data_IF_211294405416
#
_entry.id   IF_211294405416
#
_cell.length_a   1.000
_cell.length_b   1.000
_cell.length_c   1.000
_cell.angle_alpha   90.00
_cell.angle_beta   90.00
_cell.angle_gamma   90.00
#
_symmetry.space_group_name_H-M   'P 1'
#
loop_
_entity.id
_entity.type
_entity.pdbx_description
1 polymer ?
#
# COMPACT_ATOMS: atom_id res chain seq x y z
N UNK A 1 -22.47 -45.59 -1.80
CA UNK A 1 -22.98 -44.51 -2.91
C UNK A 1 -22.22 -43.31 -2.63
N UNK A 2 -20.87 -43.35 -3.54
CA UNK A 2 -19.58 -42.13 -3.05
C UNK A 2 -20.45 -41.50 -3.96
N UNK A 3 -20.46 -39.77 -3.43
CA UNK A 3 -20.14 -39.02 -3.68
C UNK A 3 -19.35 -38.09 -3.99
N UNK A 4 -18.85 -38.24 -5.83
CA UNK A 4 -17.65 -37.75 -6.17
C UNK A 4 -17.46 -36.13 -5.95
N UNK A 5 -16.90 -35.46 -5.05
CA UNK A 5 -17.34 -33.99 -5.33
C UNK A 5 -15.68 -33.42 -5.82
N UNK A 6 -16.42 -34.15 -7.51
CA UNK A 6 -15.41 -33.29 -8.06
C UNK A 6 -15.46 -31.71 -8.09
N UNK A 7 -14.72 -30.83 -7.64
CA UNK A 7 -14.88 -29.57 -7.58
C UNK A 7 -14.00 -29.29 -9.28
N UNK A 8 -15.40 -28.75 -10.28
CA UNK A 8 -14.58 -28.09 -11.64
C UNK A 8 -13.97 -27.15 -11.00
N UNK A 9 -12.81 -26.92 -10.85
CA UNK A 9 -11.58 -25.72 -10.08
C UNK A 9 -11.96 -24.82 -11.88
N UNK A 10 -12.30 -23.51 -11.77
CA UNK A 10 -12.30 -22.54 -13.19
C UNK A 10 -11.03 -22.08 -13.16
N UNK A 11 -10.36 -22.87 -14.69
CA UNK A 11 -9.28 -22.39 -14.91
C UNK A 11 -9.24 -21.13 -15.17
N UNK A 12 -7.88 -21.03 -13.94
CA UNK A 12 -7.34 -19.21 -13.70
C UNK A 12 -7.04 -18.78 -14.91
N UNK A 13 -7.01 -19.05 -15.98
CA UNK A 13 -6.72 -18.25 -17.12
C UNK A 13 -8.35 -17.32 -17.64
N UNK A 14 -9.47 -17.67 -17.14
CA UNK A 14 -10.62 -17.69 -17.54
C UNK A 14 -10.77 -16.40 -16.85
N UNK A 15 -10.48 -15.97 -15.90
CA UNK A 15 -10.60 -15.08 -15.21
C UNK A 15 -9.74 -14.01 -14.77
N UNK A 16 -9.45 -12.81 -14.40
CA UNK A 16 -9.14 -12.07 -13.17
C UNK A 16 -9.29 -12.29 -11.82
N UNK A 17 -8.26 -12.52 -11.02
CA UNK A 17 -8.22 -12.77 -9.65
C UNK A 17 -7.53 -11.56 -8.67
N UNK A 18 -7.64 -11.71 -7.40
CA UNK A 18 -7.61 -10.24 -6.64
C UNK A 18 -6.16 -10.71 -6.59
N UNK A 19 -4.99 -11.68 -6.49
CA UNK A 19 -3.81 -11.97 -6.73
C UNK A 19 -2.78 -10.92 -8.36
N UNK A 20 -4.05 -11.03 -9.32
CA UNK A 20 -3.63 -10.53 -10.27
C UNK A 20 -4.44 -9.38 -10.21
N UNK A 21 -5.01 -9.11 -9.64
CA UNK A 21 -5.22 -7.24 -9.76
C UNK A 21 -4.10 -7.00 -8.83
N UNK A 22 -3.20 -6.94 -7.85
CA UNK A 22 -2.04 -6.98 -7.58
C UNK A 22 -0.88 -6.34 -8.66
N UNK A 23 -1.00 -7.50 -9.67
CA UNK A 23 -0.11 -7.28 -10.54
C UNK A 23 -0.55 -5.76 -11.97
N UNK A 24 -1.89 -5.98 -12.25
CA UNK A 24 -2.28 -5.32 -12.58
C UNK A 24 -2.53 -3.62 -12.28
N UNK A 25 -2.21 -3.44 -10.90
CA UNK A 25 -2.22 -1.93 -10.48
C UNK A 25 -0.99 -1.61 -9.89
N UNK A 26 0.10 -2.58 -10.29
CA UNK A 26 1.21 -2.26 -10.07
C UNK A 26 2.40 -1.50 -10.85
N UNK A 27 3.37 -1.42 -10.46
CA UNK A 27 4.44 -0.75 -11.50
C UNK A 27 5.72 -1.87 -11.95
N UNK A 28 5.41 -2.69 -12.12
CA UNK A 28 6.12 -3.55 -12.82
C UNK A 28 5.76 -4.27 -14.10
N UNK A 29 6.41 -3.89 -15.32
CA UNK A 29 5.58 -3.39 -16.40
C UNK A 29 6.13 -5.02 -16.88
N UNK A 30 6.65 -5.95 -16.44
CA UNK A 30 7.20 -6.86 -17.14
C UNK A 30 6.52 -8.14 -16.32
N UNK A 31 6.27 -8.14 -14.90
CA UNK A 31 5.30 -9.15 -13.95
C UNK A 31 3.80 -8.73 -15.24
N UNK A 32 3.54 -7.46 -15.27
CA UNK A 32 1.75 -7.25 -16.52
C UNK A 32 1.84 -8.08 -17.38
N UNK A 33 3.04 -7.89 -18.04
CA UNK A 33 3.01 -8.42 -19.90
C UNK A 33 3.26 -9.72 -19.46
N UNK A 34 3.89 -10.24 -18.50
CA UNK A 34 4.05 -12.12 -18.44
C UNK A 34 2.25 -12.59 -18.05
N UNK A 35 1.66 -11.58 -16.84
CA UNK A 35 0.29 -12.23 -16.45
C UNK A 35 -0.49 -12.37 -17.82
N UNK A 36 -0.76 -11.62 -18.55
CA UNK A 36 -1.21 -10.79 -20.06
C UNK A 36 -0.72 -12.28 -20.52
N UNK A 37 0.39 -12.78 -20.73
CA UNK A 37 0.47 -13.74 -21.89
C UNK A 37 -0.05 -14.92 -21.24
N UNK A 38 -0.14 -15.22 -19.59
CA UNK A 38 -0.29 -16.66 -19.11
C UNK A 38 -1.82 -16.23 -19.13
N UNK A 39 -2.92 -15.33 -19.51
CA UNK A 39 -4.11 -15.42 -19.45
C UNK A 39 -4.58 -16.04 -20.92
N UNK A 40 -3.78 -15.45 -21.96
CA UNK A 40 -3.90 -15.63 -23.08
C UNK A 40 -3.25 -17.33 -23.64
N UNK A 41 -2.86 -17.89 -22.39
CA UNK A 41 -2.18 -19.28 -23.03
C UNK A 41 -0.45 -18.99 -23.81
N UNK A 42 -0.23 -18.29 -23.70
CA UNK A 42 1.24 -18.00 -24.44
C UNK A 42 2.59 -17.98 -23.60
N UNK A 43 1.89 -18.09 -22.46
CA UNK A 43 3.08 -18.44 -21.73
C UNK A 43 2.33 -19.46 -20.49
N UNK A 44 3.10 -20.30 -19.80
CA UNK A 44 2.80 -20.73 -18.38
C UNK A 44 3.20 -20.23 -17.09
N UNK A 45 2.46 -20.51 -16.12
CA UNK A 45 2.68 -19.79 -14.97
C UNK A 45 3.87 -20.25 -13.96
N UNK A 46 4.66 -19.28 -13.41
CA UNK A 46 5.49 -18.76 -12.78
C UNK A 46 5.86 -20.47 -11.86
N UNK A 47 6.56 -21.04 -11.66
CA UNK A 47 6.76 -22.44 -11.31
C UNK A 47 7.58 -21.58 -9.68
N UNK A 48 6.84 -21.23 -8.56
CA UNK A 48 6.99 -20.74 -7.40
C UNK A 48 7.29 -22.17 -6.64
N UNK A 49 7.55 -23.44 -6.76
CA UNK A 49 7.23 -24.27 -5.90
C UNK A 49 8.78 -24.31 -4.90
N UNK A 50 9.87 -23.54 -5.64
CA UNK A 50 11.22 -23.11 -4.96
C UNK A 50 11.29 -22.07 -4.37
N UNK A 51 10.34 -21.22 -4.37
CA UNK A 51 10.58 -20.14 -3.84
C UNK A 51 9.95 -20.15 -2.05
N UNK A 52 10.58 -19.92 -1.27
CA UNK A 52 10.59 -19.83 -0.18
C UNK A 52 9.36 -18.85 0.23
N UNK A 53 9.38 -17.83 0.43
CA UNK A 53 8.82 -17.07 0.73
C UNK A 53 7.31 -17.57 0.09
N UNK A 54 6.84 -17.45 -0.64
CA UNK A 54 5.58 -18.77 -1.77
C UNK A 54 5.37 -19.58 -0.80
N UNK A 55 5.77 -20.75 -0.24
CA UNK A 55 6.45 -21.46 0.67
C UNK A 55 6.04 -21.34 1.90
N UNK A 56 6.60 -20.42 2.52
CA UNK A 56 6.20 -19.58 3.79
C UNK A 56 4.55 -19.55 3.57
N UNK A 57 4.22 -18.67 2.88
CA UNK A 57 2.80 -17.83 2.87
C UNK A 57 2.18 -19.00 2.73
N UNK A 58 1.89 -20.13 2.39
CA UNK A 58 0.86 -21.70 1.88
C UNK A 58 1.14 -22.24 3.22
N UNK A 59 2.29 -22.43 3.79
CA UNK A 59 2.25 -23.09 4.75
C UNK A 59 1.16 -22.45 6.25
N UNK A 60 1.64 -20.95 5.82
CA UNK A 60 1.22 -20.32 7.95
C UNK A 60 -0.38 -19.75 7.53
N UNK A 61 -0.92 -19.93 6.08
CA UNK A 61 -2.22 -19.58 5.96
C UNK A 61 -3.31 -19.92 6.55
N UNK A 62 -3.10 -21.72 7.03
CA UNK A 62 -4.04 -22.31 8.02
C UNK A 62 -3.84 -21.94 9.20
N UNK A 63 -2.46 -21.38 9.75
CA UNK A 63 -2.08 -20.85 11.00
C UNK A 63 -2.65 -20.08 11.32
N UNK A 64 -2.42 -18.78 10.26
CA UNK A 64 -2.90 -17.37 10.40
C UNK A 64 -4.24 -17.17 10.50
N UNK A 65 -5.08 -18.18 10.25
CA UNK A 65 -6.46 -18.48 10.16
C UNK A 65 -7.08 -18.74 12.00
N UNK A 66 -6.02 -19.88 12.00
CA UNK A 66 -5.69 -20.27 13.81
C UNK A 66 -5.76 -19.74 14.69
N UNK A 67 -5.16 -19.08 14.47
CA UNK A 67 -4.79 -17.51 15.55
C UNK A 67 -5.56 -16.60 15.14
N UNK A 68 -5.96 -15.98 13.92
CA UNK A 68 -7.33 -15.04 13.61
C UNK A 68 -8.31 -15.36 14.72
N UNK A 69 -9.03 -16.48 14.67
CA UNK A 69 -9.99 -17.40 15.12
C UNK A 69 -9.98 -17.88 16.72
N UNK A 70 -8.54 -17.64 17.32
CA UNK A 70 -8.73 -17.58 18.50
C UNK A 70 -8.22 -16.39 19.08
N UNK A 71 -8.23 -15.10 18.25
CA UNK A 71 -7.72 -14.17 19.45
C UNK A 71 -8.98 -13.26 19.26
N UNK A 72 -9.80 -13.39 18.06
CA UNK A 72 -11.05 -12.68 18.00
C UNK A 72 -12.40 -13.56 18.24
N UNK A 73 -12.30 -14.66 18.46
CA UNK A 73 -13.44 -15.59 18.90
C UNK A 73 -14.56 -15.85 17.78
N UNK A 74 -13.94 -14.95 16.26
CA UNK A 74 -14.67 -15.31 15.52
C UNK A 74 -13.99 -16.35 14.32
N UNK A 75 -15.18 -17.13 13.71
CA UNK A 75 -15.10 -18.54 13.06
C UNK A 75 -14.62 -17.63 11.45
N UNK A 76 -13.99 -18.06 11.00
CA UNK A 76 -13.83 -17.87 9.25
C UNK A 76 -14.35 -19.66 8.56
N UNK A 77 -15.35 -19.11 7.53
CA UNK A 77 -16.03 -20.19 7.06
C UNK A 77 -15.56 -19.72 5.45
N UNK A 78 -15.82 -20.79 4.30
CA UNK A 78 -15.68 -21.01 2.69
C UNK A 78 -14.11 -20.72 2.67
N UNK A 79 -13.36 -21.35 3.25
CA UNK A 79 -12.28 -20.99 3.19
C UNK A 79 -11.25 -22.28 1.95
N UNK A 80 -10.67 -21.15 0.92
CA UNK A 80 -10.06 -21.83 -0.55
C UNK A 80 -11.29 -21.80 -1.52
N UNK A 81 -12.78 -20.89 -1.38
CA UNK A 81 -13.44 -20.94 -2.11
C UNK A 81 -13.44 -20.13 -3.14
N UNK A 82 -13.61 -20.91 -4.33
CA UNK A 82 -13.43 -19.90 -5.72
C UNK A 82 -14.98 -19.31 -5.76
N UNK A 83 -15.11 -17.88 -5.69
CA UNK A 83 -16.23 -17.57 -6.05
C UNK A 83 -16.21 -16.11 -7.34
N UNK A 84 -17.37 -16.94 -8.01
CA UNK A 84 -17.03 -15.96 -9.71
C UNK A 84 -18.42 -14.47 -9.37
N UNK A 85 -17.95 -13.00 -9.57
CA UNK A 85 -18.91 -11.97 -9.53
C UNK A 85 -19.94 -12.25 -10.64
N UNK A 86 -20.92 -11.73 -9.36
CA UNK A 86 -22.39 -12.21 -10.38
C UNK A 86 -22.89 -11.61 -11.77
N UNK A 87 -22.67 -10.58 -12.26
CA UNK A 87 -22.08 -10.08 -13.44
C UNK A 87 -21.08 -9.63 -14.09
N UNK A 88 -20.05 -10.00 -13.70
CA UNK A 88 -19.00 -9.65 -14.31
C UNK A 88 -18.01 -10.97 -14.66
N UNK A 89 -18.10 -11.58 -15.87
CA UNK A 89 -17.75 -13.36 -15.88
C UNK A 89 -16.71 -13.52 -16.22
N UNK A 90 -15.68 -12.39 -16.23
CA UNK A 90 -14.10 -12.11 -16.43
C UNK A 90 -13.44 -12.20 -14.89
N UNK A 91 -14.23 -11.95 -13.82
CA UNK A 91 -13.91 -11.88 -12.19
C UNK A 91 -14.04 -12.78 -11.15
N UNK A 92 -13.18 -13.14 -10.75
CA UNK A 92 -13.70 -14.24 -9.82
C UNK A 92 -12.30 -14.45 -8.77
N UNK A 93 -12.36 -14.43 -7.41
CA UNK A 93 -11.74 -14.89 -6.35
C UNK A 93 -11.53 -15.86 -5.77
N UNK A 94 -10.18 -16.28 -5.40
CA UNK A 94 -10.42 -17.58 -4.24
C UNK A 94 -10.12 -16.97 -2.91
N UNK A 95 -10.71 -16.73 -2.67
CA UNK A 95 -10.80 -16.41 -0.47
C UNK A 95 -10.21 -17.29 0.44
N UNK A 96 -9.07 -16.84 1.22
CA UNK A 96 -8.94 -17.31 2.19
C UNK A 96 -9.78 -17.62 3.47
N UNK A 97 -10.87 -16.78 3.00
CA UNK A 97 -11.95 -17.46 3.86
C UNK A 97 -13.07 -16.06 4.01
N UNK A 98 -14.16 -16.28 4.96
CA UNK A 98 -15.43 -15.03 5.05
C UNK A 98 -15.48 -15.38 6.39
N UNK A 99 -15.02 -14.38 7.40
CA UNK A 99 -15.30 -14.19 8.43
C UNK A 99 -16.58 -14.13 9.19
N UNK A 100 -17.12 -15.01 9.69
CA UNK A 100 -18.66 -15.23 10.20
C UNK A 100 -18.91 -14.13 11.17
N UNK A 101 -20.65 -13.44 11.02
CA UNK A 101 -21.41 -12.84 11.41
C UNK A 101 -21.00 -11.27 11.47
N UNK A 102 -19.48 -10.63 10.49
CA UNK A 102 -19.41 -9.73 10.26
C UNK A 102 -19.47 -9.49 8.54
N UNK A 103 -18.95 -10.95 7.94
CA UNK A 103 -19.53 -10.96 6.66
C UNK A 103 -18.23 -10.34 5.99
N UNK A 104 -17.13 -10.37 6.46
CA UNK A 104 -15.87 -9.11 6.08
C UNK A 104 -14.72 -10.85 5.27
N UNK A 105 -14.35 -10.59 3.88
CA UNK A 105 -13.34 -11.27 3.05
C UNK A 105 -12.21 -11.63 4.48
N UNK A 106 -11.78 -12.78 4.71
CA UNK A 106 -10.86 -13.09 5.37
C UNK A 106 -9.35 -13.08 4.11
N UNK A 107 -7.83 -12.32 4.52
CA UNK A 107 -6.87 -12.69 4.04
C UNK A 107 -5.95 -13.00 4.41
N UNK A 108 -5.39 -14.19 4.45
CA UNK A 108 -3.96 -14.24 5.21
C UNK A 108 -2.32 -14.04 4.84
N UNK A 109 -1.93 -13.45 4.94
CA UNK A 109 -0.72 -13.02 4.84
C UNK A 109 0.84 -13.20 5.35
N UNK A 110 2.01 -13.77 4.77
CA UNK A 110 2.50 -13.83 5.37
C UNK A 110 3.73 -12.69 4.88
N UNK A 111 4.59 -12.27 6.15
CA UNK A 111 5.48 -10.66 5.51
C UNK A 111 6.77 -10.82 6.20
N UNK A 112 8.03 -10.52 5.75
CA UNK A 112 9.25 -10.71 6.30
C UNK A 112 9.00 -9.17 7.30
N UNK A 113 9.98 -9.35 8.67
CA UNK A 113 9.80 -8.26 8.94
C UNK A 113 10.79 -7.09 9.08
N UNK A 114 11.46 -7.35 8.29
CA UNK A 114 11.88 -5.88 7.84
C UNK A 114 11.44 -5.22 6.88
N UNK A 115 11.37 -3.98 7.26
CA UNK A 115 10.33 -2.93 6.55
C UNK A 115 8.82 -2.94 6.69
N UNK A 116 8.53 -4.01 7.61
CA UNK A 116 6.79 -4.20 7.87
C UNK A 116 6.51 -2.85 8.56
N UNK A 117 5.43 -2.65 7.91
CA UNK A 117 3.96 -1.69 8.48
C UNK A 117 2.66 -1.77 7.78
N UNK A 118 1.69 -1.66 9.53
CA UNK A 118 0.49 -2.19 8.64
C UNK A 118 -0.30 -1.23 7.32
N UNK A 119 0.24 -0.16 7.15
CA UNK A 119 0.28 1.12 6.14
C UNK A 119 0.60 -0.08 5.04
N UNK A 120 2.37 0.14 5.04
CA UNK A 120 2.45 -1.02 3.88
C UNK A 120 2.10 -2.07 3.20
N UNK A 121 1.40 -2.70 4.39
CA UNK A 121 0.64 -3.84 4.07
C UNK A 121 -0.52 -3.88 3.20
N UNK A 122 -1.66 -2.73 4.48
CA UNK A 122 -2.68 -2.61 3.46
C UNK A 122 -2.19 -2.01 1.96
N UNK A 123 -1.61 -1.23 2.04
CA UNK A 123 -0.87 -0.38 0.35
C UNK A 123 -0.72 -1.58 -0.39
N UNK A 124 0.36 -2.70 -0.33
CA UNK A 124 0.10 -3.67 -1.05
C UNK A 124 -0.41 -4.64 -1.58
N UNK A 125 -1.44 -5.20 -0.12
CA UNK A 125 -2.49 -5.73 -0.67
C UNK A 125 -4.01 -5.09 -1.09
N UNK A 126 -4.27 -3.89 -1.15
CA UNK A 126 -5.11 -2.91 -1.51
C UNK A 126 -5.93 -3.50 -2.65
N UNK A 127 -5.45 -3.71 -3.77
CA UNK A 127 -6.42 -4.23 -4.81
C UNK A 127 -6.84 -5.59 -5.19
N UNK A 128 -6.02 -6.36 -4.12
CA UNK A 128 -6.10 -7.67 -3.76
C UNK A 128 -7.61 -7.56 -2.70
N UNK A 129 -7.45 -7.06 -1.90
CA UNK A 129 -8.34 -6.95 -0.91
C UNK A 129 -9.77 -6.13 -1.83
N UNK A 130 -9.53 -5.32 -2.19
CA UNK A 130 -11.08 -4.70 -3.08
C UNK A 130 -11.16 -5.47 -4.16
N UNK A 131 -10.50 -6.37 -4.93
CA UNK A 131 -11.12 -7.05 -5.78
C UNK A 131 -11.71 -8.13 -5.26
N UNK A 132 -11.63 -8.60 -4.46
CA UNK A 132 -11.98 -9.35 -3.50
C UNK A 132 -13.55 -9.68 -2.66
N UNK A 133 -13.56 -8.63 -2.30
CA UNK A 133 -14.71 -7.59 -1.96
C UNK A 133 -15.52 -7.45 -2.67
N UNK A 134 -15.14 -7.15 -3.83
CA UNK A 134 -16.04 -6.74 -4.88
C UNK A 134 -16.75 -8.17 -5.40
N UNK A 135 -15.96 -8.61 -5.52
CA UNK A 135 -16.33 -10.48 -6.29
C UNK A 135 -17.03 -10.92 -5.42
N UNK A 136 -17.37 -10.80 -3.63
CA UNK A 136 -18.09 -11.28 -3.07
C UNK A 136 -19.14 -10.60 -2.50
N UNK A 137 -19.64 -8.94 -3.04
CA UNK A 137 -20.57 -8.09 -2.81
C UNK A 137 -20.42 -7.50 -1.08
N UNK A 138 -19.17 -8.06 -0.54
CA UNK A 138 -18.68 -7.77 1.18
C UNK A 138 -18.11 -6.40 1.00
N UNK A 139 -17.93 -5.95 2.14
CA UNK A 139 -17.82 -4.57 2.47
C UNK A 139 -16.38 -4.55 3.32
N UNK A 140 -15.90 -5.33 3.50
CA UNK A 140 -14.87 -4.82 4.24
C UNK A 140 -13.77 -6.28 4.05
N UNK A 141 -12.61 -6.49 4.43
CA UNK A 141 -11.75 -7.38 4.34
C UNK A 141 -10.89 -7.30 5.51
N UNK A 142 -10.71 -8.75 6.47
CA UNK A 142 -9.34 -8.37 7.12
C UNK A 142 -8.36 -9.03 6.70
N UNK A 143 -7.11 -8.23 6.78
CA UNK A 143 -5.97 -8.66 6.72
C UNK A 143 -5.16 -9.25 7.17
N UNK A 144 -4.99 -10.42 7.74
CA UNK A 144 -4.47 -11.15 8.74
C UNK A 144 -3.00 -11.68 8.31
N UNK A 145 -1.71 -10.83 9.45
CA UNK A 145 -0.47 -10.96 8.42
C UNK A 145 0.12 -11.88 9.99
N UNK A 146 1.29 -12.86 9.85
CA UNK A 146 2.18 -13.50 10.73
C UNK A 146 3.41 -12.95 9.85
N UNK A 147 4.19 -12.58 11.16
CA UNK A 147 5.31 -12.05 10.26
C UNK A 147 6.31 -12.80 10.80
N UNK A 148 7.71 -13.12 9.89
CA UNK A 148 8.96 -13.84 9.67
C UNK A 148 9.38 -13.92 12.09
N UNK A 149 8.88 -12.37 12.29
CA UNK A 149 9.91 -12.30 13.59
C UNK A 149 8.78 -12.73 14.39
N UNK A 150 7.54 -13.61 14.32
CA UNK A 150 6.32 -14.37 15.04
C UNK A 150 5.60 -13.39 15.28
N UNK A 151 5.25 -12.03 14.88
CA UNK A 151 4.28 -10.97 15.33
C UNK A 151 3.43 -11.37 14.57
N UNK A 152 1.96 -11.17 14.89
CA UNK A 152 0.53 -11.51 14.08
C UNK A 152 0.02 -10.04 14.40
N UNK A 153 -0.51 -9.38 13.62
CA UNK A 153 -1.07 -8.08 13.30
C UNK A 153 -2.35 -8.40 12.30
N UNK A 154 -3.57 -7.90 12.63
CA UNK A 154 -4.53 -7.58 11.93
C UNK A 154 -5.10 -6.32 11.73
N UNK A 155 -5.51 -5.99 10.07
CA UNK A 155 -5.92 -4.84 9.53
C UNK A 155 -7.26 -4.76 9.20
N UNK A 156 -8.38 -4.05 9.16
CA UNK A 156 -9.13 -4.11 8.45
C UNK A 156 -9.42 -2.95 7.57
N UNK A 157 -9.96 -3.43 6.32
CA UNK A 157 -9.98 -2.76 5.38
C UNK A 157 -11.18 -2.29 4.70
N UNK A 158 -11.88 -1.26 4.91
CA UNK A 158 -12.88 -0.88 4.20
C UNK A 158 -12.97 -0.94 2.74
N UNK A 159 -14.13 -1.27 2.15
CA UNK A 159 -14.40 -1.34 0.57
C UNK A 159 -14.20 0.35 0.44
N UNK A 160 -13.16 1.08 -0.73
CA UNK A 160 -13.32 2.20 -1.00
C UNK A 160 -13.79 2.21 -2.55
N UNK A 161 -14.92 3.04 -2.88
CA UNK A 161 -15.68 2.88 -3.49
C UNK A 161 -14.57 3.89 -5.07
N UNK A 162 -13.96 4.83 -4.81
CA UNK A 162 -13.26 5.48 -5.62
C UNK A 162 -11.90 4.97 -6.48
N UNK A 163 -11.07 3.95 -5.18
CA UNK A 163 -10.44 3.09 -5.74
C UNK A 163 -10.76 2.40 -6.13
N UNK A 164 -11.83 1.23 -5.78
CA UNK A 164 -12.85 0.38 -6.82
C UNK A 164 -13.43 0.85 -8.32
N UNK A 165 -13.25 2.30 -8.24
CA UNK A 165 -14.02 2.68 -9.81
C UNK A 165 -12.54 2.57 -10.49
N UNK A 166 -11.45 3.08 -10.17
CA UNK A 166 -9.84 2.84 -11.05
C UNK A 166 -9.52 1.36 -11.23
N UNK A 167 -9.60 0.72 -10.34
CA UNK A 167 -9.31 -0.99 -9.76
C UNK A 167 -10.41 -1.94 -10.98
N UNK A 168 -11.71 -1.60 -11.03
CA UNK A 168 -12.56 -2.45 -12.35
C UNK A 168 -11.96 -2.07 -13.66
N UNK A 169 -11.97 -0.16 -13.31
CA UNK A 169 -11.41 0.10 -14.85
C UNK A 169 -10.18 -0.03 -15.65
N UNK A 170 -9.28 -0.41 -14.79
CA UNK A 170 -8.03 -1.16 -14.60
C UNK A 170 -8.08 -2.45 -15.12
N UNK A 171 -8.91 -3.05 -14.45
CA UNK A 171 -9.11 -5.06 -14.76
C UNK A 171 -9.81 -5.22 -15.80
N UNK A 172 -10.88 -4.01 -16.25
CA UNK A 172 -11.34 -3.99 -17.96
C UNK A 172 -10.80 -4.23 -18.80
N UNK A 173 -9.93 -2.63 -18.65
CA UNK A 173 -8.82 -2.48 -19.71
C UNK A 173 -7.71 -3.69 -20.02
N UNK A 174 -7.02 -4.46 -19.10
CA UNK A 174 -6.35 -5.32 -19.01
C UNK A 174 -6.97 -6.60 -19.68
N UNK A 175 -8.64 -7.08 -19.13
CA UNK A 175 -9.14 -8.09 -20.05
C UNK A 175 -9.30 -7.96 -21.44
N UNK A 176 -9.72 -6.48 -21.84
CA UNK A 176 -9.93 -6.44 -23.22
C UNK A 176 -8.16 -6.44 -23.57
N UNK A 177 -7.10 -6.42 -23.49
CA UNK A 177 -6.06 -6.46 -23.88
C UNK A 177 -5.97 -8.30 -23.80
N UNK A 178 -6.10 -9.11 -23.05
CA UNK A 178 -5.90 -10.46 -22.65
C UNK A 178 -6.99 -10.93 -24.28
N UNK A 179 -8.21 -10.37 -24.65
CA UNK A 179 -8.99 -10.79 -25.28
C UNK A 179 -8.72 -10.77 -27.20
N UNK A 180 -8.09 -9.42 -26.99
CA UNK A 180 -7.84 -8.35 -28.67
C UNK A 180 -6.06 -8.83 -29.30
N UNK A 181 -5.42 -9.12 -27.93
CA UNK A 181 -3.77 -9.16 -27.95
C UNK A 181 -3.21 -8.17 -28.06
N UNK A 182 -3.89 -7.05 -28.16
CA UNK A 182 -2.83 -6.26 -27.64
C UNK A 182 -2.49 -5.87 -26.66
N UNK A 183 -0.85 -5.68 -25.79
CA UNK A 183 0.03 -5.56 -25.22
C UNK A 183 -0.56 -4.52 -24.56
N UNK A 184 -1.02 -5.05 -22.84
CA UNK A 184 -1.19 -4.16 -21.74
C UNK A 184 -0.02 -3.21 -21.74
N UNK A 185 -0.68 -2.12 -21.08
CA UNK A 185 0.33 -0.64 -20.69
C UNK A 185 0.16 -0.81 -19.18
N UNK A 186 1.33 0.24 -18.13
CA UNK A 186 1.09 0.15 -16.59
C UNK A 186 -0.18 1.51 -16.37
N UNK A 187 -0.39 0.83 -15.54
CA UNK A 187 -1.70 2.33 -15.24
C UNK A 187 -1.34 2.67 -13.96
N UNK A 188 -0.97 4.07 -13.74
CA UNK A 188 -0.29 4.66 -12.74
C UNK A 188 -1.44 5.11 -12.04
N UNK A 189 -1.53 4.25 -11.11
CA UNK A 189 -3.06 4.95 -10.28
C UNK A 189 -2.16 3.87 -8.56
N UNK A 190 -1.91 5.13 -7.79
CA UNK A 190 -1.38 5.08 -6.42
C UNK A 190 -2.49 4.28 -5.49
N UNK A 191 -2.59 3.14 -4.45
CA UNK A 191 -3.48 3.04 -3.77
C UNK A 191 -3.94 4.08 -2.80
N UNK A 192 -5.26 4.22 -2.61
CA UNK A 192 -5.69 5.25 -1.49
C UNK A 192 -4.61 5.14 -0.25
N UNK A 193 -4.32 6.27 0.12
CA UNK A 193 -3.49 5.85 1.98
C UNK A 193 -4.69 5.63 2.78
N UNK A 194 -4.20 3.98 3.41
CA UNK A 194 -5.54 3.45 4.47
C UNK A 194 -5.64 4.33 5.66
N UNK A 195 -6.68 4.69 5.76
CA UNK A 195 -7.10 5.16 6.75
C UNK A 195 -7.18 4.50 7.72
N UNK A 196 -6.11 4.52 8.37
CA UNK A 196 -5.99 3.48 9.91
C UNK A 196 -6.24 4.37 10.91
N UNK A 197 -7.83 4.26 11.63
CA UNK A 197 -8.12 4.78 12.94
C UNK A 197 -6.62 4.56 14.07
N UNK A 198 -6.68 6.15 14.17
CA UNK A 198 -5.52 6.39 15.33
C UNK A 198 -5.92 6.12 16.62
N UNK A 199 -6.31 4.87 16.93
CA UNK A 199 -7.00 4.44 18.32
C UNK A 199 -6.37 4.55 19.66
N UNK A 200 -4.69 4.00 18.95
CA UNK A 200 -3.95 3.07 19.96
C UNK A 200 -2.77 4.60 20.16
N UNK A 201 -2.97 4.71 22.13
CA UNK A 201 -1.68 5.38 22.79
C UNK A 201 -0.87 4.62 22.57
N UNK A 202 0.79 5.17 22.15
CA UNK A 202 2.15 4.07 22.74
C UNK A 202 2.82 5.01 23.59
N UNK A 203 3.26 4.20 24.72
CA UNK A 203 4.28 4.53 25.51
C UNK A 203 5.50 4.37 24.43
N UNK A 204 6.36 4.97 24.32
CA UNK A 204 7.60 4.74 23.35
C UNK A 204 9.09 5.11 24.09
N UNK A 205 8.95 4.70 25.63
CA UNK A 205 9.86 5.14 26.47
C UNK A 205 10.95 3.84 26.16
N UNK A 206 10.92 2.48 26.23
CA UNK A 206 11.86 1.92 25.74
C UNK A 206 12.50 1.81 23.93
N UNK A 207 11.88 2.57 23.56
CA UNK A 207 12.64 2.81 21.95
C UNK A 207 14.08 3.74 22.24
N UNK A 208 15.07 3.13 21.96
CA UNK A 208 15.75 3.87 22.07
C UNK A 208 16.39 5.26 21.02
N UNK A 209 15.92 4.35 19.62
CA UNK A 209 15.72 5.61 18.97
C UNK A 209 14.96 6.86 18.66
N UNK A 210 13.59 6.28 19.62
CA UNK A 210 12.62 6.95 19.94
C UNK A 210 12.90 8.06 20.57
N UNK A 211 14.09 7.43 22.38
CA UNK A 211 14.68 8.03 22.65
C UNK A 211 15.71 9.47 22.46
N UNK A 212 16.33 8.88 21.58
CA UNK A 212 17.44 9.92 20.69
C UNK A 212 16.78 11.19 19.76
N UNK A 213 15.83 10.48 19.19
CA UNK A 213 14.95 11.77 18.44
C UNK A 213 13.79 12.91 18.84
N UNK A 214 13.62 12.24 20.03
CA UNK A 214 12.45 12.92 21.07
C UNK A 214 14.03 13.72 21.83
N UNK A 215 15.10 13.42 22.31
CA UNK A 215 15.95 14.22 22.61
C UNK A 215 16.87 15.36 21.66
N UNK A 216 16.54 15.51 20.70
CA UNK A 216 17.19 16.21 19.06
C UNK A 216 15.96 16.98 19.22
N UNK A 217 14.94 16.82 19.27
CA UNK A 217 13.39 17.56 19.12
C UNK A 217 13.22 18.63 20.19
N UNK A 218 13.52 18.00 21.25
CA UNK A 218 13.34 19.02 22.29
C UNK A 218 14.71 20.28 22.35
N UNK A 219 15.43 19.52 22.37
CA UNK A 219 16.66 20.47 22.21
C UNK A 219 16.63 21.37 21.04
N UNK A 220 16.39 20.95 19.62
CA UNK A 220 16.13 21.88 18.71
C UNK A 220 14.66 23.18 19.00
N UNK A 221 14.14 22.63 19.67
CA UNK A 221 12.54 23.53 19.72
C UNK A 221 12.82 24.58 19.58
N UNK A 222 13.86 25.68 20.63
CA UNK A 222 13.92 26.87 20.44
C UNK A 222 14.07 27.24 19.35
N UNK A 223 15.56 27.14 19.16
CA UNK A 223 16.05 27.26 17.63
C UNK A 223 15.26 27.23 16.36
N UNK A 224 14.54 26.11 16.66
CA UNK A 224 13.37 26.24 15.71
C UNK A 224 12.19 27.32 15.67
N UNK A 225 11.83 27.93 16.84
CA UNK A 225 10.76 28.91 17.20
C UNK A 225 10.78 30.18 16.78
N UNK A 226 12.55 30.23 16.77
CA UNK A 226 13.51 31.63 16.97
C UNK A 226 13.44 31.93 15.75
N UNK A 227 13.90 30.57 14.41
CA UNK A 227 13.73 30.89 13.19
C UNK A 227 12.60 30.74 12.44
N UNK A 228 11.55 30.39 13.21
CA UNK A 228 10.10 30.55 12.77
C UNK A 228 9.84 32.33 12.77
N UNK A 229 9.75 32.71 13.79
CA UNK A 229 9.54 33.88 14.41
C UNK A 229 10.44 34.79 13.18
N UNK A 230 11.89 34.62 13.70
CA UNK A 230 13.06 35.46 12.65
C UNK A 230 12.40 35.19 10.87
N UNK A 231 11.81 34.62 10.30
CA UNK A 231 10.97 34.18 9.01
C UNK A 231 9.97 35.45 9.15
N UNK A 232 9.34 34.95 9.88
CA UNK A 232 8.03 36.13 10.13
C UNK A 232 7.89 37.17 10.14
N UNK A 233 8.94 37.99 10.39
CA UNK A 233 9.70 39.61 10.98
C UNK A 233 10.12 40.16 9.66
N UNK A 234 11.14 39.42 9.29
CA UNK A 234 12.24 39.20 7.69
C UNK A 234 11.02 39.35 6.73
N UNK A 235 9.49 38.19 6.86
CA UNK A 235 8.86 38.55 5.99
C UNK A 235 8.19 40.19 6.37
N UNK A 236 7.73 40.42 7.25
CA UNK A 236 7.25 41.81 7.17
C UNK A 236 8.02 42.94 6.95
N UNK A 237 9.21 42.85 6.99
CA UNK A 237 10.14 43.63 6.96
C UNK A 237 10.17 44.09 4.95
N UNK A 238 9.60 43.00 4.09
CA UNK A 238 10.12 42.86 2.77
C UNK A 238 9.28 43.63 2.09
N UNK A 239 9.51 44.71 1.54
CA UNK A 239 8.28 45.36 0.86
C UNK A 239 7.29 44.66 -0.10
N UNK A 240 6.00 44.94 -0.49
CA UNK A 240 5.62 44.17 -1.31
C UNK A 240 5.73 44.11 -2.94
N UNK A 241 6.61 45.44 -3.11
CA UNK A 241 6.69 45.88 -4.68
C UNK A 241 7.96 45.21 -5.03
N UNK A 242 8.94 44.96 -4.13
CA UNK A 242 10.20 43.80 -4.49
C UNK A 242 10.23 42.63 -4.91
N UNK A 243 10.97 41.73 -5.92
CA UNK A 243 11.02 40.37 -5.79
C UNK A 243 12.20 39.66 -5.30
N UNK A 244 13.19 40.68 -4.65
CA UNK A 244 14.07 39.54 -4.13
C UNK A 244 14.55 40.75 -2.76
N UNK A 245 14.93 40.41 -1.60
CA UNK A 245 15.65 41.27 -0.40
C UNK A 245 16.80 40.62 -0.08
N UNK A 246 18.37 41.40 -0.19
CA UNK A 246 18.96 40.66 0.58
C UNK A 246 19.84 41.44 1.94
N UNK A 247 20.43 41.40 2.58
CA UNK A 247 21.18 41.95 3.55
C UNK A 247 21.82 40.93 4.66
N UNK A 248 22.87 41.11 5.29
CA UNK A 248 23.49 40.39 6.72
C UNK A 248 23.33 39.06 6.46
N UNK A 249 23.56 38.26 5.30
CA UNK A 249 23.57 37.45 5.49
C UNK A 249 22.24 36.55 4.91
N UNK A 250 21.21 37.20 4.86
CA UNK A 250 20.11 36.44 4.39
C UNK A 250 19.74 37.27 2.91
N UNK A 251 18.98 36.19 2.20
CA UNK A 251 18.67 36.48 0.84
C UNK A 251 16.77 35.84 1.32
N UNK A 252 16.00 36.82 0.47
CA UNK A 252 14.58 36.54 0.91
C UNK A 252 13.85 36.70 -0.76
N UNK A 253 13.20 35.48 -1.41
CA UNK A 253 12.49 35.82 -2.27
C UNK A 253 11.36 35.78 -2.57
N UNK A 254 10.15 36.81 -3.39
CA UNK A 254 8.89 36.05 -3.33
C UNK A 254 8.84 36.10 -5.24
N UNK A 255 7.84 34.73 -4.78
CA UNK A 255 7.04 34.11 -5.51
C UNK A 255 6.41 35.02 -6.73
N UNK A 256 5.77 34.57 -7.40
CA UNK A 256 4.82 35.03 -8.74
C UNK A 256 3.09 35.47 -7.79
N UNK A 257 3.34 34.14 -7.10
CA UNK A 257 2.48 33.38 -6.12
C UNK A 257 2.50 34.73 -5.13
N UNK A 258 3.11 35.47 -4.66
CA UNK A 258 3.15 35.92 -3.05
C UNK A 258 4.22 35.38 -1.97
N UNK A 259 4.31 34.34 -2.41
CA UNK A 259 5.07 33.10 -1.30
C UNK A 259 6.77 33.67 -1.04
N UNK A 260 7.31 34.10 0.08
CA UNK A 260 8.46 34.48 0.26
C UNK A 260 9.19 33.23 0.89
N UNK A 261 10.77 32.85 0.38
CA UNK A 261 11.45 31.78 0.98
C UNK A 261 12.18 32.98 1.18
N UNK A 262 13.01 32.16 1.97
CA UNK A 262 14.76 32.81 2.67
C UNK A 262 15.65 31.92 2.55
N UNK A 263 17.25 32.29 2.44
CA UNK A 263 18.13 31.72 2.05
C UNK A 263 18.87 32.02 2.90
N UNK A 264 20.06 31.68 3.63
CA UNK A 264 20.95 31.57 4.04
C UNK A 264 22.35 31.48 3.30
N UNK A 265 23.00 33.03 3.05
CA UNK A 265 24.37 33.54 2.39
C UNK A 265 25.12 33.12 2.98
N UNK A 266 26.35 31.83 2.51
CA UNK A 266 27.80 31.82 3.19
C UNK A 266 28.64 32.85 2.98
N UNK A 267 29.26 33.42 3.77
CA UNK A 267 30.06 34.75 3.26
C UNK A 267 31.33 34.21 2.33
N UNK A 268 31.24 34.95 1.39
CA UNK A 268 32.34 34.92 0.74
C UNK A 268 33.50 35.86 1.04
N UNK A 269 35.07 34.85 1.30
CA UNK A 269 36.00 35.23 1.75
C UNK A 269 37.06 35.92 0.48
N UNK A 270 36.89 37.30 0.96
CA UNK A 270 37.61 37.98 0.29
C UNK A 270 38.62 37.53 -0.28
N UNK A 271 39.30 37.10 -1.32
CA UNK A 271 41.09 37.07 -1.74
C UNK A 271 41.57 38.17 -1.53
N UNK A 272 42.74 38.11 -0.75
CA UNK A 272 43.69 39.19 -0.56
C UNK A 272 44.18 39.34 -2.16
N UNK A 273 44.61 40.40 -2.16
CA UNK A 273 45.40 40.72 -4.09
C UNK A 273 47.24 40.41 -2.71
N UNK A 274 47.83 39.60 -3.83
CA UNK A 274 48.97 38.54 -3.97
C UNK A 274 49.98 40.11 -4.26
N UNK A 275 51.08 40.46 -3.56
CA UNK A 275 52.46 41.79 -3.87
C UNK A 275 53.53 40.43 -4.13
#
# INVERSE_FOLDING_TARGET
MNRQILSDSISRRSFIGGSDARIIMGSDEAALVRLWREKRGEAESEDLSGNLIVQLGQVTEPLNRHWYERNTGRQVRDVQRQVRHSAIPWMAATLDGIVDGTEAVFEAKFMLPWSFSEEAAAEKYMAQVQHNMWVTHLRSSVLSIITGGGKWVEVTIPMDPLYLTVLVSAEKKFWRCVQSGEVPHLIMAEPPRPRIEALRIVDMSSSNSWAEFAALFRNTRQAFLDHERAKSELKALMPEDVKEAIGHGVRAKRSKAGAVSFDVLTPEVPHAPVQ
#
